data_IF_019165764153
#
_entry.id   IF_019165764153
#
_cell.length_a   1.000
_cell.length_b   1.000
_cell.length_c   1.000
_cell.angle_alpha   90.00
_cell.angle_beta   90.00
_cell.angle_gamma   90.00
#
_symmetry.space_group_name_H-M   'P 1'
#
loop_
_entity.id
_entity.type
_entity.pdbx_description
1 polymer ?
#
# COMPACT_ATOMS: atom_id res chain seq x y z
N UNK A 1 28.62 10.13 15.23
CA UNK A 1 28.01 11.16 14.80
C UNK A 1 27.20 10.20 14.84
N UNK A 2 25.90 10.81 15.50
CA UNK A 2 24.92 10.41 16.13
C UNK A 2 23.74 9.89 14.67
N UNK A 3 23.12 8.90 14.51
CA UNK A 3 22.41 8.62 13.65
C UNK A 3 20.81 9.39 14.39
N UNK A 4 20.63 10.33 14.18
CA UNK A 4 18.88 10.97 14.21
C UNK A 4 18.44 10.46 13.46
N UNK A 5 17.58 9.23 14.43
CA UNK A 5 16.51 8.33 14.14
C UNK A 5 14.98 8.99 14.15
N UNK A 6 15.07 9.93 13.32
CA UNK A 6 13.97 10.75 12.67
C UNK A 6 12.59 10.22 11.75
N UNK A 7 13.02 8.87 12.87
CA UNK A 7 11.70 8.16 12.22
C UNK A 7 10.92 6.90 13.52
N UNK A 8 9.73 7.49 13.62
CA UNK A 8 8.91 6.92 14.40
C UNK A 8 9.16 5.56 14.03
N UNK A 9 9.40 4.73 15.54
CA UNK A 9 9.45 2.92 15.96
C UNK A 9 8.36 2.21 15.32
N UNK A 10 7.04 2.83 15.45
CA UNK A 10 5.65 3.00 15.12
C UNK A 10 5.50 2.97 13.76
N UNK A 11 5.40 3.77 12.69
CA UNK A 11 5.75 4.17 11.30
C UNK A 11 6.70 2.91 10.65
N UNK A 12 7.44 2.99 11.05
CA UNK A 12 8.83 1.97 10.50
C UNK A 12 8.61 0.63 10.95
N UNK A 13 7.62 0.05 12.23
CA UNK A 13 7.27 -1.45 12.31
C UNK A 13 6.34 -1.69 11.61
N UNK A 14 5.12 -1.06 10.98
CA UNK A 14 4.03 -0.46 10.31
C UNK A 14 4.33 -0.80 8.58
N UNK A 15 5.20 0.36 8.19
CA UNK A 15 5.95 -0.11 7.28
C UNK A 15 6.53 -1.51 6.75
N UNK A 16 7.24 -2.09 7.57
CA UNK A 16 7.35 -3.26 6.68
C UNK A 16 6.42 -4.80 7.27
N UNK A 17 5.57 -4.18 8.51
CA UNK A 17 4.33 -5.10 8.14
C UNK A 17 3.30 -4.78 6.66
N UNK A 18 3.42 -3.60 6.09
CA UNK A 18 2.61 -3.12 4.60
C UNK A 18 3.80 -4.10 3.85
N UNK A 19 5.32 -3.76 3.98
CA UNK A 19 5.92 -4.60 3.17
C UNK A 19 5.97 -6.02 2.56
N UNK A 20 5.49 -6.79 4.04
CA UNK A 20 5.39 -8.41 3.81
C UNK A 20 3.55 -8.45 3.05
N UNK A 21 2.79 -7.68 3.46
CA UNK A 21 1.73 -7.58 2.89
C UNK A 21 1.40 -7.75 0.81
N UNK A 22 2.59 -6.31 0.72
CA UNK A 22 2.94 -5.89 -0.71
C UNK A 22 3.46 -7.55 -1.17
N UNK A 23 4.41 -8.18 -0.48
CA UNK A 23 5.22 -9.06 -1.06
C UNK A 23 4.23 -10.35 -1.33
N UNK A 24 3.62 -10.85 -0.45
CA UNK A 24 2.27 -11.87 -0.44
C UNK A 24 1.52 -11.17 -1.77
N UNK A 25 1.04 -9.82 -1.87
CA UNK A 25 -0.09 -9.58 -3.23
C UNK A 25 0.85 -9.63 -4.42
N UNK A 26 2.29 -9.31 -4.54
CA UNK A 26 2.98 -9.43 -5.49
C UNK A 26 3.18 -11.36 -6.02
N UNK A 27 3.43 -12.46 -4.91
CA UNK A 27 3.63 -13.51 -4.88
C UNK A 27 2.48 -14.15 -5.95
N UNK A 28 0.94 -13.73 -5.18
CA UNK A 28 -0.06 -14.12 -5.41
C UNK A 28 -0.73 -14.05 -7.12
N UNK A 29 -0.25 -12.99 -7.23
CA UNK A 29 -0.31 -11.90 -8.74
C UNK A 29 0.38 -12.48 -9.55
N UNK A 30 1.21 -13.47 -9.64
CA UNK A 30 2.37 -13.91 -10.59
C UNK A 30 1.07 -15.06 -11.43
N UNK A 31 -0.02 -15.75 -11.07
CA UNK A 31 -1.13 -16.56 -11.12
C UNK A 31 -2.15 -16.08 -12.27
N UNK A 32 -2.00 -14.77 -12.30
CA UNK A 32 -2.90 -13.97 -12.92
C UNK A 32 -2.21 -13.13 -14.53
N UNK A 33 -3.06 -13.49 -15.47
CA UNK A 33 -2.85 -12.93 -17.33
C UNK A 33 -2.37 -11.56 -16.87
N UNK A 34 -2.25 -10.96 -16.27
CA UNK A 34 -1.81 -9.24 -16.25
C UNK A 34 -0.91 -9.09 -15.30
N UNK A 35 -0.22 -10.54 -14.71
CA UNK A 35 0.79 -9.83 -13.28
C UNK A 35 1.85 -9.34 -14.17
N UNK A 36 2.42 -8.48 -15.17
CA UNK A 36 3.26 -8.05 -15.77
C UNK A 36 3.13 -6.26 -15.24
N UNK A 37 1.86 -5.87 -15.11
CA UNK A 37 1.59 -4.88 -14.51
C UNK A 37 1.67 -4.80 -13.03
N UNK A 38 0.51 -5.67 -12.39
CA UNK A 38 0.81 -5.71 -10.88
C UNK A 38 1.78 -5.84 -9.87
N UNK A 39 2.55 -7.37 -10.60
CA UNK A 39 3.88 -7.90 -10.35
C UNK A 39 4.76 -6.40 -9.74
N UNK A 40 5.22 -5.32 -10.89
CA UNK A 40 6.39 -4.29 -10.24
C UNK A 40 5.75 -3.56 -9.39
N UNK A 41 4.05 -3.42 -9.68
CA UNK A 41 3.48 -2.22 -8.82
C UNK A 41 3.81 -2.96 -7.22
N UNK A 42 3.44 -3.84 -6.69
CA UNK A 42 3.98 -4.84 -5.33
C UNK A 42 5.12 -4.66 -5.16
N UNK A 43 5.86 -5.25 -5.90
CA UNK A 43 7.15 -5.30 -5.91
C UNK A 43 8.38 -4.02 -5.28
N UNK A 44 7.85 -2.47 -5.99
CA UNK A 44 8.21 -1.59 -5.72
C UNK A 44 7.28 -1.02 -4.64
N UNK A 45 6.30 -1.27 -4.26
CA UNK A 45 5.81 -0.44 -3.11
C UNK A 45 5.92 -1.58 -1.91
N UNK A 46 6.53 -3.36 -2.00
CA UNK A 46 6.80 -3.81 -1.04
C UNK A 46 8.48 -3.27 -0.75
N UNK A 47 9.45 -2.56 -2.08
CA UNK A 47 10.52 -2.15 -1.65
C UNK A 47 10.78 -0.77 -0.94
N UNK A 48 9.84 0.13 -0.89
CA UNK A 48 9.26 1.39 -0.57
C UNK A 48 9.62 1.14 1.00
N UNK A 49 8.91 0.46 1.06
CA UNK A 49 8.07 0.08 2.78
C UNK A 49 9.16 -0.82 3.59
N UNK A 50 9.88 -1.47 2.97
CA UNK A 50 11.03 -1.81 3.65
C UNK A 50 12.27 -0.68 3.66
N UNK A 51 12.91 -0.10 2.21
CA UNK A 51 13.94 0.69 2.58
C UNK A 51 14.07 1.79 2.86
N UNK A 52 12.50 1.93 3.56
CA UNK A 52 12.48 3.71 4.56
C UNK A 52 13.49 3.57 5.94
N UNK A 53 13.57 2.43 6.34
CA UNK A 53 14.50 2.21 7.31
C UNK A 53 15.78 2.92 7.14
N UNK A 54 16.41 2.45 5.79
CA UNK A 54 17.76 2.98 5.12
C UNK A 54 18.15 4.04 4.42
N UNK A 55 17.45 4.08 3.46
CA UNK A 55 17.68 5.52 2.29
C UNK A 55 17.53 6.97 2.29
N UNK A 56 18.11 7.71 1.27
CA UNK A 56 18.31 8.70 1.12
C UNK A 56 16.64 9.33 0.83
N UNK A 57 16.05 10.56 1.68
CA UNK A 57 15.22 10.44 1.52
C UNK A 57 14.37 11.06 -0.05
N UNK A 58 15.06 11.82 -0.67
CA UNK A 58 15.28 12.53 -1.90
C UNK A 58 14.91 11.08 -2.87
N UNK A 59 15.21 10.37 -2.86
CA UNK A 59 15.35 9.11 -4.29
C UNK A 59 14.21 8.00 -3.94
N UNK A 60 14.17 8.01 -2.69
CA UNK A 60 12.67 7.23 -1.86
C UNK A 60 11.64 8.33 -2.29
N UNK A 61 11.61 9.44 -2.11
CA UNK A 61 10.36 10.16 -2.69
C UNK A 61 9.79 10.38 -3.61
N UNK A 62 11.10 10.23 -4.40
CA UNK A 62 10.76 10.45 -6.40
C UNK A 62 10.02 9.18 -6.53
N UNK A 63 10.67 7.83 -6.21
CA UNK A 63 10.20 7.14 -6.55
C UNK A 63 8.65 6.65 -6.23
N UNK A 64 8.67 6.86 -4.65
CA UNK A 64 7.20 6.86 -4.26
C UNK A 64 6.22 7.18 -4.82
N UNK A 65 6.67 8.87 -5.60
CA UNK A 65 6.08 9.53 -6.67
C UNK A 65 5.83 8.90 -7.92
N UNK A 66 6.42 8.09 -8.48
CA UNK A 66 6.24 7.24 -9.38
C UNK A 66 5.42 6.15 -9.43
N UNK A 67 5.76 5.26 -8.24
CA UNK A 67 4.86 4.47 -8.04
C UNK A 67 3.45 4.66 -7.87
N UNK A 68 3.36 6.04 -7.06
CA UNK A 68 1.79 6.40 -6.73
C UNK A 68 1.03 6.99 -7.88
N UNK A 69 2.16 7.76 -9.05
CA UNK A 69 1.41 7.98 -10.18
C UNK A 69 0.85 6.10 -10.94
N UNK A 70 1.79 5.23 -10.74
CA UNK A 70 1.22 4.07 -11.53
C UNK A 70 0.05 3.43 -10.88
N UNK A 71 0.07 3.47 -9.50
CA UNK A 71 -0.95 3.13 -8.77
C UNK A 71 -2.19 3.34 -9.24
N UNK A 72 -2.16 4.79 -9.09
CA UNK A 72 -3.85 5.68 -9.59
C UNK A 72 -3.93 5.11 -11.32
N UNK A 73 -3.25 5.03 -11.91
CA UNK A 73 -3.59 4.88 -13.07
C UNK A 73 -4.04 3.51 -13.44
N UNK A 74 -3.16 2.46 -12.39
CA UNK A 74 -4.04 0.91 -12.24
C UNK A 74 -4.87 0.96 -11.82
N UNK A 75 -5.93 1.64 -10.79
CA UNK A 75 -6.55 1.58 -9.99
C UNK A 75 -7.89 2.50 -10.95
N UNK A 76 -7.21 3.00 -11.36
CA UNK A 76 -8.12 3.69 -12.70
C UNK A 76 -8.66 2.65 -14.13
N UNK A 77 -7.58 1.85 -14.05
CA UNK A 77 -7.88 0.99 -15.27
C UNK A 77 -8.71 -0.30 -14.68
N UNK A 78 -8.59 -0.64 -13.61
CA UNK A 78 -9.93 -1.50 -13.08
C UNK A 78 -11.15 -1.09 -12.50
N UNK A 79 -11.22 0.03 -12.36
CA UNK A 79 -12.44 0.93 -12.35
C UNK A 79 -13.23 0.85 -13.21
N UNK A 80 -12.40 1.02 -14.61
CA UNK A 80 -12.78 1.08 -15.96
C UNK A 80 -13.51 -0.55 -16.08
N UNK A 81 -12.41 -1.01 -16.10
CA UNK A 81 -13.07 -3.03 -15.91
C UNK A 81 -13.98 -3.15 -15.49
N UNK A 82 -13.94 -2.81 -14.31
CA UNK A 82 -15.24 -3.36 -13.59
C UNK A 82 -16.89 -2.99 -14.26
N UNK A 83 -16.44 -1.87 -14.76
CA UNK A 83 -17.76 -0.94 -15.12
C UNK A 83 -18.33 -1.32 -16.51
N UNK A 84 -16.97 -2.00 -16.87
CA UNK A 84 -17.45 -2.31 -18.64
C UNK A 84 -17.90 -3.56 -18.62
N UNK A 85 -17.44 -4.63 -17.89
CA UNK A 85 -17.59 -5.78 -17.43
C UNK A 85 -18.70 -6.71 -17.01
N UNK A 86 -19.56 -5.29 -15.91
CA UNK A 86 -20.50 -5.77 -15.73
C UNK A 86 -20.31 -6.66 -14.51
N UNK A 87 -18.52 -6.89 -13.77
CA UNK A 87 -18.97 -7.77 -13.11
C UNK A 87 -18.34 -6.70 -11.87
N UNK A 88 -18.75 -7.01 -10.54
CA UNK A 88 -18.64 -6.65 -9.36
C UNK A 88 -19.14 -4.80 -9.42
N UNK A 89 -20.14 -4.32 -8.70
CA UNK A 89 -20.57 -3.16 -8.21
C UNK A 89 -19.52 -2.38 -7.92
N UNK A 90 -19.15 -1.14 -7.46
CA UNK A 90 -18.52 -0.33 -7.04
C UNK A 90 -17.86 -0.44 -5.86
N UNK A 91 -19.03 -1.08 -4.89
CA UNK A 91 -19.07 -1.44 -3.18
C UNK A 91 -18.86 -2.73 -3.07
N UNK A 92 -18.47 -3.77 -4.29
CA UNK A 92 -18.47 -5.33 -4.13
C UNK A 92 -17.37 -5.68 -3.36
N UNK A 93 -16.97 -6.55 -2.45
CA UNK A 93 -16.07 -6.89 -1.58
C UNK A 93 -15.63 -8.45 -2.10
N UNK A 94 -16.04 -8.86 -3.18
CA UNK A 94 -15.92 -10.52 -3.06
C UNK A 94 -14.45 -10.44 -3.95
N UNK A 95 -14.23 -11.08 -3.12
CA UNK A 95 -12.76 -11.28 -3.27
C UNK A 95 -12.29 -12.42 -4.56
N UNK A 96 -13.21 -13.19 -4.70
CA UNK A 96 -13.34 -14.09 -5.80
C UNK A 96 -12.70 -13.43 -7.40
N UNK A 97 -13.90 -12.04 -7.40
CA UNK A 97 -13.30 -11.45 -8.35
C UNK A 97 -11.77 -10.52 -8.53
N UNK A 98 -11.51 -11.02 -9.44
CA UNK A 98 -10.21 -10.62 -9.81
C UNK A 98 -10.39 -9.00 -10.00
N UNK A 99 -11.24 -8.00 -9.92
CA UNK A 99 -11.16 -6.76 -10.47
C UNK A 99 -10.94 -6.17 -9.05
N UNK A 100 -11.91 -7.23 -8.05
CA UNK A 100 -12.29 -6.65 -6.36
C UNK A 100 -10.65 -6.97 -5.86
N UNK A 101 -10.03 -7.48 -6.07
CA UNK A 101 -8.46 -7.93 -5.70
C UNK A 101 -8.13 -6.58 -5.66
N UNK A 102 -7.72 -6.37 -7.55
CA UNK A 102 -6.45 -5.59 -8.23
C UNK A 102 -6.93 -4.29 -7.50
N UNK A 103 -8.37 -3.94 -7.44
CA UNK A 103 -8.88 -2.61 -7.08
C UNK A 103 -8.37 -2.55 -5.30
N UNK A 104 -8.38 -3.18 -4.91
CA UNK A 104 -8.21 -2.91 -3.41
C UNK A 104 -6.90 -3.21 -2.95
N UNK A 105 -5.87 -3.81 -3.77
CA UNK A 105 -4.53 -3.97 -3.61
C UNK A 105 -3.54 -2.68 -3.76
N UNK A 106 -4.47 -2.24 -5.46
CA UNK A 106 -3.48 -0.67 -6.02
C UNK A 106 -4.16 0.31 -5.37
N UNK A 107 -5.28 0.12 -4.55
CA UNK A 107 -5.96 1.25 -3.20
C UNK A 107 -4.57 1.39 -2.27
N UNK A 108 -4.22 0.28 -1.66
CA UNK A 108 -3.62 -0.04 -0.47
C UNK A 108 -2.24 0.41 -1.03
N UNK A 109 -2.03 0.52 -2.30
CA UNK A 109 -0.48 0.72 -2.71
C UNK A 109 -0.34 2.43 -2.89
N UNK A 110 -1.61 3.08 -3.25
CA UNK A 110 -1.92 4.08 -3.22
C UNK A 110 -1.83 5.03 -1.98
N UNK A 111 -2.31 4.47 -1.07
CA UNK A 111 -2.67 4.73 0.14
C UNK A 111 -1.33 5.00 1.23
N UNK A 112 -0.33 3.66 0.71
CA UNK A 112 1.08 3.98 1.49
C UNK A 112 1.57 4.45 0.63
N UNK A 113 1.79 4.36 -0.11
CA UNK A 113 2.92 5.83 -1.21
C UNK A 113 2.68 7.16 -0.64
N UNK A 114 1.42 7.58 -0.45
CA UNK A 114 0.55 8.94 -0.63
C UNK A 114 1.31 9.24 1.29
N UNK A 115 1.49 7.98 2.38
CA UNK A 115 1.45 8.33 3.53
C UNK A 115 2.94 8.46 3.42
N UNK A 116 3.56 7.87 2.88
CA UNK A 116 5.15 7.66 2.77
C UNK A 116 5.80 9.28 2.18
N UNK A 117 5.31 9.72 1.34
CA UNK A 117 5.42 11.28 0.84
C UNK A 117 5.28 12.01 1.42
N UNK A 118 3.66 12.26 2.48
CA UNK A 118 3.52 12.93 3.89
C UNK A 118 4.46 13.18 4.67
N UNK A 119 4.94 11.49 5.01
CA UNK A 119 6.29 11.47 5.86
C UNK A 119 7.30 12.10 5.65
N UNK A 120 8.07 12.41 4.39
CA UNK A 120 9.37 12.61 4.07
C UNK A 120 8.72 14.04 4.40
N UNK A 121 7.88 14.77 3.66
CA UNK A 121 7.24 15.91 3.66
C UNK A 121 7.82 16.72 5.11
N UNK A 122 6.83 16.06 5.76
CA UNK A 122 6.91 16.44 7.36
C UNK A 122 8.28 16.24 7.79
N UNK A 123 9.06 15.75 7.32
CA UNK A 123 10.44 15.54 8.16
C UNK A 123 10.90 16.17 7.67
N UNK A 124 11.19 16.83 6.28
CA UNK A 124 11.38 17.98 5.30
C UNK A 124 11.70 19.42 6.22
N UNK A 125 10.16 19.22 6.59
CA UNK A 125 9.40 20.58 7.39
C UNK A 125 10.13 20.24 8.82
N UNK A 126 10.37 19.68 9.61
CA UNK A 126 10.41 19.19 10.75
C UNK A 126 12.16 19.76 11.27
N UNK A 127 12.75 19.57 10.25
CA UNK A 127 14.03 20.63 10.02
C UNK A 127 14.34 21.99 10.26
N UNK A 128 12.98 22.43 9.73
CA UNK A 128 12.82 23.95 9.64
C UNK A 128 11.87 24.17 10.77
N UNK A 129 11.51 23.20 11.61
CA UNK A 129 10.78 23.70 13.11
C UNK A 129 9.31 23.31 12.87
N UNK A 130 8.90 22.74 11.98
CA UNK A 130 7.17 23.39 11.42
C UNK A 130 6.85 21.72 11.25
N UNK A 131 5.55 20.75 11.24
CA UNK A 131 5.05 19.84 10.62
C UNK A 131 4.93 18.36 12.00
N UNK A 132 5.38 18.77 12.77
CA UNK A 132 4.79 17.58 14.09
C UNK A 132 3.77 17.28 13.52
N UNK A 133 2.70 17.68 13.53
CA UNK A 133 1.22 17.66 13.22
C UNK A 133 0.93 16.35 11.94
N UNK A 134 1.40 16.91 10.75
CA UNK A 134 2.01 16.33 10.02
C UNK A 134 2.64 14.85 9.54
N UNK A 135 3.44 14.29 10.63
CA UNK A 135 4.25 13.52 10.80
C UNK A 135 3.28 12.38 11.85
N UNK A 136 2.77 12.96 12.98
CA UNK A 136 1.87 12.30 13.73
C UNK A 136 0.95 11.73 12.94
N UNK A 137 0.14 13.04 11.91
CA UNK A 137 -1.08 12.15 10.90
C UNK A 137 -0.51 10.86 10.02
N UNK A 138 0.46 11.13 9.06
CA UNK A 138 1.03 9.95 8.85
C UNK A 138 1.34 8.67 9.25
N UNK A 139 2.30 8.96 10.58
CA UNK A 139 2.06 7.98 11.73
C UNK A 139 0.58 7.34 11.88
N UNK A 140 -0.41 7.95 12.35
CA UNK A 140 -1.61 7.54 12.44
C UNK A 140 -2.54 6.87 11.01
N UNK A 141 -2.14 7.58 10.10
CA UNK A 141 -2.49 7.02 9.00
C UNK A 141 -1.62 5.42 8.61
N UNK A 142 -0.51 5.54 8.91
CA UNK A 142 -0.10 4.25 8.43
C UNK A 142 -0.48 2.98 8.88
N UNK A 143 -0.50 3.39 10.60
CA UNK A 143 -1.04 2.65 11.46
C UNK A 143 -2.94 1.72 11.02
N UNK A 144 -3.36 3.09 10.83
CA UNK A 144 -4.42 2.05 10.32
C UNK A 144 -4.77 1.92 8.44
N UNK A 145 -3.71 2.22 8.14
CA UNK A 145 -3.59 0.73 7.03
C UNK A 145 -3.38 -0.16 7.42
N UNK A 146 -2.32 -0.45 7.57
CA UNK A 146 -1.80 -1.67 8.22
C UNK A 146 -2.90 -2.72 8.76
N UNK A 147 -4.10 -1.80 9.73
CA UNK A 147 -4.53 -2.77 10.87
C UNK A 147 -5.60 -2.66 9.68
N UNK A 148 -6.31 -1.98 8.89
CA UNK A 148 -7.66 -2.06 7.42
C UNK A 148 -6.82 -3.40 6.87
N UNK A 149 -5.67 -3.59 6.52
CA UNK A 149 -5.11 -4.63 5.26
C UNK A 149 -5.13 -5.73 6.21
N UNK A 150 -4.63 -6.07 6.90
CA UNK A 150 -4.51 -7.16 8.39
C UNK A 150 -5.78 -7.37 8.57
N UNK A 151 -6.82 -6.47 8.65
CA UNK A 151 -8.38 -6.72 9.07
C UNK A 151 -9.04 -7.49 7.95
N UNK A 152 -9.10 -7.21 6.93
CA UNK A 152 -9.37 -7.02 5.44
C UNK A 152 -8.92 -8.90 5.05
N UNK A 153 -7.55 -9.20 5.41
CA UNK A 153 -6.85 -10.32 5.25
C UNK A 153 -7.80 -11.60 6.30
N UNK A 154 -8.14 -10.94 6.71
CA UNK A 154 -8.28 -12.07 8.70
C UNK A 154 -10.17 -12.09 7.85
N UNK A 155 -10.77 -11.01 7.56
CA UNK A 155 -12.34 -10.98 7.00
C UNK A 155 -12.69 -12.09 6.57
N UNK A 156 -11.29 -11.69 5.03
CA UNK A 156 -11.54 -12.82 3.93
C UNK A 156 -11.56 -14.43 4.55
N UNK A 157 -10.46 -14.42 5.08
CA UNK A 157 -9.90 -15.92 5.66
C UNK A 157 -10.87 -16.56 6.22
N UNK A 158 -11.88 -16.00 7.09
CA UNK A 158 -12.95 -16.47 7.82
C UNK A 158 -14.60 -16.65 6.94
N UNK A 159 -14.35 -15.50 6.25
CA UNK A 159 -15.52 -15.61 5.16
C UNK A 159 -15.48 -16.49 4.07
N UNK A 160 -14.38 -16.76 3.43
CA UNK A 160 -14.13 -18.30 2.40
C UNK A 160 -14.15 -19.57 3.24
N UNK A 161 -13.78 -19.34 4.17
CA UNK A 161 -13.79 -21.10 4.94
C UNK A 161 -15.33 -21.29 5.26
N UNK A 162 -16.33 -20.46 5.39
CA UNK A 162 -17.35 -20.97 5.72
C UNK A 162 -18.41 -21.53 4.47
N UNK A 163 -18.07 -20.80 3.16
CA UNK A 163 -18.70 -21.43 2.04
C UNK A 163 -17.77 -22.95 1.52
N UNK A 164 -16.80 -23.37 1.61
CA UNK A 164 -16.12 -24.35 1.34
C UNK A 164 -16.40 -25.50 2.30
N UNK A 165 -17.98 -25.70 1.83
CA UNK A 165 -18.34 -27.18 2.74
C UNK A 165 -17.65 -28.10 1.74
N UNK A 166 -17.08 -29.07 2.78
CA UNK A 166 -16.77 -30.47 2.09
C UNK A 166 -17.79 -31.32 1.75
#
# INVERSE_FOLDING_TARGET
MAMLNVHSPVFSACSVLMSLLFAYSASVQLDDPDWYFWFPLYAFAFGINLLHCGFTSNTLSRSAMSILCAGILLLVKVIVEGYVEGVAGLWSLNMRERVVREKLGSGLVVMSMFLHLKASHASKEAKKGRGELAARSAESGMVILVAASIGLTVYFFLTVQEHMKF
#
